data_IF_119857319335
#
_entry.id   IF_119857319335
#
_cell.length_a   1.000
_cell.length_b   1.000
_cell.length_c   1.000
_cell.angle_alpha   90.00
_cell.angle_beta   90.00
_cell.angle_gamma   90.00
#
_symmetry.space_group_name_H-M   'P 1'
#
loop_
_entity.id
_entity.type
_entity.pdbx_description
1 polymer ?
#
# COMPACT_ATOMS: atom_id res chain seq x y z
N UNK A 1 -16.08 38.62 29.33
CA UNK A 1 -16.29 38.05 27.75
C UNK A 1 -14.80 37.11 27.17
N UNK A 2 -13.81 37.88 27.31
CA UNK A 2 -13.07 36.82 26.73
C UNK A 2 -12.17 35.94 27.78
N UNK A 3 -12.30 35.88 28.59
CA UNK A 3 -11.78 34.61 30.04
C UNK A 3 -13.02 33.90 29.51
N UNK A 4 -14.03 33.75 29.70
CA UNK A 4 -15.58 33.16 29.51
C UNK A 4 -14.74 31.72 28.03
N UNK A 5 -14.25 32.77 27.10
CA UNK A 5 -14.10 32.15 25.93
C UNK A 5 -12.90 31.27 26.09
N UNK A 6 -12.12 31.46 26.64
CA UNK A 6 -10.86 30.70 26.87
C UNK A 6 -10.75 30.05 27.45
N UNK A 7 -11.53 29.66 28.33
CA UNK A 7 -12.24 28.81 29.87
C UNK A 7 -12.68 27.64 28.96
N UNK A 8 -14.12 28.10 28.53
CA UNK A 8 -14.64 27.72 27.49
C UNK A 8 -13.86 26.48 25.72
N UNK A 9 -12.73 27.02 25.52
CA UNK A 9 -12.14 26.92 24.60
C UNK A 9 -11.31 25.54 25.24
N UNK A 10 -10.32 25.94 26.63
CA UNK A 10 -9.76 25.34 26.68
C UNK A 10 -10.51 24.19 27.44
N UNK A 11 -11.66 23.79 28.42
CA UNK A 11 -12.70 22.99 28.25
C UNK A 11 -13.07 21.87 27.58
N UNK A 12 -13.37 22.68 26.10
CA UNK A 12 -13.60 22.04 24.89
C UNK A 12 -11.99 21.11 24.16
N UNK A 13 -11.05 21.58 24.29
CA UNK A 13 -10.25 20.95 23.79
C UNK A 13 -9.45 19.61 24.88
N UNK A 14 -9.85 20.17 26.33
CA UNK A 14 -9.51 18.50 26.72
C UNK A 14 -10.77 17.54 26.81
N UNK A 15 -11.94 18.07 26.61
CA UNK A 15 -12.95 16.83 26.47
C UNK A 15 -13.05 16.30 24.94
N UNK A 16 -12.44 17.10 24.02
CA UNK A 16 -11.95 16.12 22.64
C UNK A 16 -11.07 15.04 22.77
N UNK A 17 -9.95 15.59 23.46
CA UNK A 17 -8.69 14.98 23.32
C UNK A 17 -9.04 13.79 24.31
N UNK A 18 -9.80 13.47 25.51
CA UNK A 18 -10.63 12.63 26.54
C UNK A 18 -11.48 11.42 25.76
N UNK A 19 -12.54 12.48 24.94
CA UNK A 19 -13.10 11.73 24.41
C UNK A 19 -12.69 10.82 23.36
N UNK A 20 -11.87 11.17 22.64
CA UNK A 20 -11.54 11.00 21.50
C UNK A 20 -10.51 9.61 21.48
N UNK A 21 -9.43 9.49 23.00
CA UNK A 21 -9.05 8.60 23.21
C UNK A 21 -9.76 7.85 23.82
N UNK A 22 -10.92 7.79 24.50
CA UNK A 22 -11.92 6.95 24.78
C UNK A 22 -12.42 6.52 23.73
N UNK A 23 -12.88 6.66 22.93
CA UNK A 23 -13.89 6.43 21.81
C UNK A 23 -12.63 5.18 20.70
N UNK A 24 -11.39 5.63 20.68
CA UNK A 24 -10.46 5.21 20.10
C UNK A 24 -10.14 3.71 20.80
N UNK A 25 -9.80 3.53 22.05
CA UNK A 25 -10.14 2.39 23.32
C UNK A 25 -10.92 1.97 23.22
N UNK A 26 -12.00 2.19 23.02
CA UNK A 26 -13.64 1.33 23.05
C UNK A 26 -13.45 0.48 21.69
N UNK A 27 -13.35 1.63 20.44
CA UNK A 27 -13.48 0.81 18.88
C UNK A 27 -12.21 -0.23 19.11
N UNK A 28 -11.14 -0.20 19.44
CA UNK A 28 -10.02 -0.55 19.70
C UNK A 28 -10.38 -2.19 20.53
N UNK A 29 -11.35 -1.99 21.99
CA UNK A 29 -11.37 -3.32 22.56
C UNK A 29 -13.07 -3.83 21.90
N UNK A 30 -13.55 -3.47 21.04
CA UNK A 30 -14.93 -3.98 20.30
C UNK A 30 -14.02 -4.77 19.74
N UNK A 31 -13.12 -4.16 18.81
CA UNK A 31 -12.34 -4.99 17.77
C UNK A 31 -11.48 -6.41 18.02
N UNK A 32 -11.18 -6.33 19.32
CA UNK A 32 -10.62 -6.94 20.01
C UNK A 32 -11.38 -8.27 20.36
N UNK A 33 -12.57 -8.05 20.81
CA UNK A 33 -13.57 -9.25 21.11
C UNK A 33 -14.01 -9.92 20.26
N UNK A 34 -13.71 -9.87 18.62
CA UNK A 34 -14.63 -10.46 17.38
C UNK A 34 -13.67 -11.60 16.73
N UNK A 35 -13.52 -12.66 17.18
CA UNK A 35 -12.20 -13.22 16.70
C UNK A 35 -11.79 -13.05 15.41
N UNK A 36 -12.52 -13.25 14.28
CA UNK A 36 -12.43 -13.27 12.91
C UNK A 36 -12.22 -11.43 12.51
N UNK A 37 -12.74 -10.76 13.15
CA UNK A 37 -11.83 -9.47 12.72
C UNK A 37 -10.24 -9.02 13.29
N UNK A 38 -10.38 -9.77 14.47
CA UNK A 38 -8.74 -9.48 15.37
C UNK A 38 -8.03 -10.55 13.89
N UNK A 39 -8.47 -11.71 13.22
CA UNK A 39 -7.30 -12.12 12.62
C UNK A 39 -7.18 -11.43 11.18
N UNK A 40 -8.26 -10.91 10.58
CA UNK A 40 -8.12 -9.95 9.39
C UNK A 40 -7.29 -9.38 9.62
N UNK A 41 -7.45 -8.44 10.95
CA UNK A 41 -7.15 -7.02 11.32
C UNK A 41 -5.27 -7.44 11.50
N UNK A 42 -5.03 -8.46 11.60
CA UNK A 42 -3.74 -8.89 12.21
C UNK A 42 -2.74 -9.41 10.93
N UNK A 43 -3.70 -9.69 10.17
CA UNK A 43 -3.00 -10.22 8.94
C UNK A 43 -2.84 -8.75 7.73
N UNK A 44 -3.77 -7.88 8.08
CA UNK A 44 -3.60 -6.31 7.59
C UNK A 44 -2.19 -6.01 7.93
N UNK A 45 -2.83 -5.93 9.35
CA UNK A 45 -1.46 -5.01 9.87
C UNK A 45 -0.08 -5.67 9.55
N UNK A 46 0.38 -7.15 9.44
CA UNK A 46 1.50 -7.63 9.42
C UNK A 46 1.68 -7.23 8.03
N UNK A 47 1.03 -7.19 7.04
CA UNK A 47 0.83 -7.02 5.76
C UNK A 47 1.12 -5.46 5.30
N UNK A 48 0.51 -4.51 6.28
CA UNK A 48 0.53 -3.25 6.36
C UNK A 48 2.36 -2.82 7.35
N UNK A 49 2.84 -3.54 8.36
CA UNK A 49 3.96 -3.74 8.78
C UNK A 49 5.09 -4.21 7.63
N UNK A 50 4.77 -5.16 6.87
CA UNK A 50 5.96 -5.79 6.10
C UNK A 50 6.16 -4.78 5.00
N UNK A 51 4.87 -4.32 4.95
CA UNK A 51 5.10 -3.13 3.30
C UNK A 51 5.37 -1.53 3.91
N UNK A 52 5.74 -1.25 5.01
CA UNK A 52 5.78 0.08 5.58
C UNK A 52 7.20 -0.08 6.36
N UNK A 53 7.88 -1.06 6.94
CA UNK A 53 8.91 -1.62 7.47
C UNK A 53 10.02 -1.77 6.48
N UNK A 54 9.48 -2.27 5.14
CA UNK A 54 10.28 -3.29 4.09
C UNK A 54 10.19 -2.47 2.90
N UNK A 55 9.58 -1.05 2.70
CA UNK A 55 9.62 -0.42 1.66
C UNK A 55 10.82 -0.02 1.09
N UNK A 56 11.54 -0.23 1.51
CA UNK A 56 13.63 -0.56 0.60
C UNK A 56 13.88 -1.89 0.39
N UNK A 57 13.21 -2.53 0.93
CA UNK A 57 13.88 -3.75 1.08
C UNK A 57 12.79 -5.62 0.28
N UNK A 58 11.56 -5.06 0.00
CA UNK A 58 11.10 -5.93 -0.29
C UNK A 58 10.22 -6.04 -1.63
N UNK A 59 10.40 -4.73 -2.22
CA UNK A 59 10.19 -5.05 -3.70
C UNK A 59 11.60 -4.87 -4.59
N UNK A 60 11.55 -6.10 -5.62
CA UNK A 60 12.81 -6.35 -5.94
C UNK A 60 13.07 -5.65 -7.01
N UNK A 61 11.81 -4.17 -7.27
CA UNK A 61 12.32 -3.00 -8.05
C UNK A 61 10.70 -2.83 -9.10
N UNK A 62 10.74 -2.16 -9.61
CA UNK A 62 9.78 -0.98 -10.63
C UNK A 62 9.74 -1.75 -12.24
N UNK A 63 8.72 -2.88 -12.68
CA UNK A 63 8.92 -2.88 -14.18
C UNK A 63 7.99 -2.18 -14.64
N UNK A 64 7.87 -1.78 -16.19
CA UNK A 64 6.78 -1.79 -16.95
C UNK A 64 6.39 -3.41 -17.81
N UNK A 65 5.10 -3.40 -17.55
CA UNK A 65 4.46 -4.80 -18.26
C UNK A 65 3.29 -4.28 -19.35
N UNK A 66 2.81 -4.99 -20.42
CA UNK A 66 1.61 -4.89 -20.95
C UNK A 66 0.68 -5.17 -20.27
N UNK A 67 -0.41 -4.53 -19.98
CA UNK A 67 -1.85 -4.56 -19.39
C UNK A 67 -2.27 -3.43 -19.65
N UNK A 68 -3.92 -3.85 -19.77
CA UNK A 68 -4.81 -5.13 -19.87
C UNK A 68 -4.52 -6.07 -21.27
N UNK A 69 -3.84 -5.42 -22.12
CA UNK A 69 -3.45 -6.37 -23.38
C UNK A 69 -2.34 -5.20 -23.88
N UNK A 70 -1.89 -5.69 -25.15
CA UNK A 70 -0.67 -5.49 -25.64
C UNK A 70 -0.88 -3.73 -26.27
N UNK A 71 0.46 -3.44 -26.65
CA UNK A 71 0.28 -2.03 -26.61
C UNK A 71 -0.16 -1.18 -25.80
N UNK A 72 -0.53 -1.38 -24.58
CA UNK A 72 -0.95 -0.86 -23.25
C UNK A 72 -0.18 -1.06 -21.72
N UNK A 73 0.68 -0.19 -21.36
CA UNK A 73 1.33 -0.33 -20.51
C UNK A 73 1.43 0.19 -18.91
N UNK A 74 1.48 -0.96 -17.84
CA UNK A 74 0.95 -0.69 -16.56
C UNK A 74 2.28 -0.68 -15.75
N UNK A 75 2.67 0.04 -15.27
CA UNK A 75 3.55 0.18 -13.77
C UNK A 75 2.98 -0.77 -12.67
N UNK A 76 4.47 -1.38 -12.26
CA UNK A 76 3.97 -2.45 -10.92
C UNK A 76 5.42 -2.71 -10.16
N UNK A 77 5.01 -2.78 -9.27
CA UNK A 77 6.15 -3.87 -8.38
C UNK A 77 6.51 -4.85 -7.96
N UNK A 78 7.80 -5.20 -8.46
CA UNK A 78 7.80 -6.54 -8.06
C UNK A 78 8.09 -7.69 -6.73
N UNK A 79 7.17 -8.01 -6.45
CA UNK A 79 7.29 -8.57 -5.09
C UNK A 79 8.31 -9.73 -4.30
N UNK A 80 8.14 -10.91 -5.49
CA UNK A 80 8.75 -11.85 -5.61
C UNK A 80 8.81 -12.56 -6.99
N UNK A 81 9.59 -13.76 -6.86
CA UNK A 81 9.34 -14.78 -8.19
C UNK A 81 8.46 -15.99 -7.97
N UNK A 82 7.47 -15.94 -8.58
CA UNK A 82 6.54 -17.19 -8.80
C UNK A 82 6.53 -18.54 -8.09
N UNK A 83 6.06 -18.92 -6.92
CA UNK A 83 6.64 -20.27 -6.35
C UNK A 83 5.24 -20.91 -6.35
N UNK A 84 5.57 -22.75 -6.15
CA UNK A 84 4.30 -23.48 -5.44
C UNK A 84 3.45 -23.83 -7.02
N UNK A 85 2.58 -23.99 -6.61
CA UNK A 85 1.73 -24.49 -7.84
C UNK A 85 1.18 -23.26 -8.53
N UNK A 86 1.57 -22.25 -8.65
CA UNK A 86 1.90 -21.24 -9.71
C UNK A 86 2.72 -21.43 -10.37
N UNK A 87 3.87 -21.34 -10.31
CA UNK A 87 5.22 -21.56 -11.09
C UNK A 87 5.49 -23.68 -11.50
N UNK A 88 4.71 -24.53 -10.93
CA UNK A 88 4.91 -25.73 -11.28
C UNK A 88 3.57 -25.94 -12.56
N UNK A 89 2.87 -24.92 -12.26
CA UNK A 89 1.84 -24.88 -13.49
C UNK A 89 2.09 -23.99 -15.02
N UNK A 90 3.01 -23.40 -14.35
CA UNK A 90 3.27 -22.12 -15.47
C UNK A 90 4.35 -22.13 -15.82
N UNK A 91 5.48 -22.24 -15.12
CA UNK A 91 7.05 -22.49 -15.38
C UNK A 91 7.57 -21.71 -14.51
N UNK A 92 9.06 -22.02 -14.22
CA UNK A 92 9.45 -20.66 -12.82
C UNK A 92 9.83 -19.48 -13.19
N UNK A 93 10.04 -18.83 -14.22
CA UNK A 93 10.40 -17.40 -14.48
C UNK A 93 9.33 -16.60 -14.93
N UNK A 94 8.54 -16.71 -13.96
CA UNK A 94 7.42 -16.03 -13.83
C UNK A 94 7.70 -14.59 -12.78
N UNK A 95 7.33 -13.66 -12.70
CA UNK A 95 7.66 -12.71 -11.91
C UNK A 95 5.91 -12.32 -11.18
N UNK A 96 5.85 -12.18 -9.64
CA UNK A 96 4.57 -11.85 -8.84
C UNK A 96 4.85 -10.11 -8.94
N UNK A 97 3.70 -9.04 -9.68
CA UNK A 97 3.61 -8.27 -9.19
C UNK A 97 2.66 -7.64 -9.19
N UNK A 98 2.52 -6.71 -8.44
CA UNK A 98 1.59 -5.80 -7.43
C UNK A 98 1.44 -4.65 -8.50
N UNK A 99 0.21 -4.57 -9.30
CA UNK A 99 0.14 -3.29 -10.33
C UNK A 99 -1.04 -2.17 -9.47
N UNK A 100 -0.59 -1.49 -8.77
CA UNK A 100 -1.44 -0.81 -8.36
C UNK A 100 -2.65 -0.28 -8.89
N UNK A 101 -3.32 0.36 -8.28
CA UNK A 101 -4.67 1.61 -8.91
C UNK A 101 -4.06 2.87 -8.61
N UNK A 102 -4.54 3.91 -9.54
CA UNK A 102 -4.09 5.12 -9.23
C UNK A 102 -5.68 6.37 -9.12
N UNK A 103 -5.62 7.05 -8.06
CA UNK A 103 -4.03 7.37 -7.10
C UNK A 103 -4.21 6.85 -6.01
N UNK A 104 -4.97 5.84 -5.61
CA UNK A 104 -5.16 5.04 -4.50
C UNK A 104 -4.01 4.04 -4.78
N UNK A 105 -2.84 3.75 -4.25
CA UNK A 105 -2.16 2.73 -4.46
C UNK A 105 -2.07 1.42 -3.59
N UNK A 106 -3.05 1.41 -2.71
CA UNK A 106 -2.88 0.37 -1.71
C UNK A 106 -4.09 -0.65 -2.24
N UNK A 107 -4.58 -0.42 -3.23
CA UNK A 107 -5.47 -1.36 -4.10
C UNK A 107 -4.96 -1.58 -4.90
N UNK A 108 -4.51 -2.76 -5.70
CA UNK A 108 -4.56 -2.93 -7.35
C UNK A 108 -4.62 -4.65 -7.69
N UNK A 109 -3.89 -5.07 -8.72
CA UNK A 109 -4.11 -6.46 -8.97
C UNK A 109 -2.74 -6.94 -8.72
N UNK A 110 -2.95 -8.47 -8.24
CA UNK A 110 -1.84 -9.16 -8.09
C UNK A 110 -1.43 -10.59 -9.40
N UNK A 111 -0.19 -9.87 -10.25
CA UNK A 111 -0.28 -10.10 -11.75
C UNK A 111 0.87 -11.77 -11.52
N UNK A 112 0.94 -12.38 -12.87
CA UNK A 112 1.61 -13.04 -12.51
C UNK A 112 2.26 -13.17 -14.01
N UNK A 113 3.67 -12.49 -14.77
CA UNK A 113 4.04 -11.85 -15.98
C UNK A 113 5.24 -12.69 -15.93
N UNK A 114 5.44 -13.36 -17.03
CA UNK A 114 6.85 -13.86 -17.69
C UNK A 114 7.76 -12.50 -17.41
N UNK A 115 9.35 -12.77 -17.03
CA UNK A 115 10.73 -12.19 -16.89
C UNK A 115 10.46 -11.35 -18.32
N UNK A 116 10.57 -12.20 -19.15
CA UNK A 116 10.94 -11.65 -20.49
C UNK A 116 9.31 -10.54 -20.73
N UNK A 117 8.77 -10.87 -20.78
CA UNK A 117 7.33 -9.29 -20.70
C UNK A 117 7.70 -8.40 -20.00
N UNK A 118 8.29 -8.44 -19.39
CA UNK A 118 8.74 -7.28 -18.26
C UNK A 118 9.85 -6.24 -18.70
N UNK A 119 9.67 -4.77 -18.86
CA UNK A 119 11.12 -3.61 -18.76
C UNK A 119 11.23 -3.24 -17.28
N UNK A 120 12.56 -3.82 -17.11
CA UNK A 120 13.25 -3.48 -15.74
C UNK A 120 13.32 -2.06 -15.68
N UNK A 121 12.70 -0.94 -14.75
CA UNK A 121 12.90 0.21 -14.96
C UNK A 121 14.05 0.75 -13.89
N UNK A 122 14.79 1.62 -13.88
CA UNK A 122 15.91 2.66 -12.60
C UNK A 122 14.77 2.94 -11.94
N UNK A 123 14.11 4.00 -12.14
CA UNK A 123 13.35 4.85 -10.81
C UNK A 123 13.03 3.55 -9.54
N UNK A 124 12.89 4.45 -8.44
CA UNK A 124 12.89 3.72 -7.08
C UNK A 124 11.27 3.65 -6.75
N UNK A 125 11.55 2.59 -5.81
CA UNK A 125 9.68 2.33 -5.26
C UNK A 125 9.31 3.55 -5.04
N UNK A 126 9.67 4.44 -4.66
CA UNK A 126 9.06 5.88 -4.21
C UNK A 126 8.77 6.72 -5.05
N UNK A 127 9.65 6.90 -6.14
CA UNK A 127 9.55 7.39 -7.47
C UNK A 127 8.30 6.74 -8.26
N UNK A 128 8.10 5.59 -8.36
CA UNK A 128 7.02 5.36 -9.11
C UNK A 128 5.55 5.25 -7.94
N UNK A 129 5.77 5.22 -6.75
CA UNK A 129 4.68 5.57 -5.70
C UNK A 129 3.88 7.12 -6.51
N UNK A 130 5.06 8.04 -6.46
CA UNK A 130 4.83 9.35 -6.57
C UNK A 130 4.11 9.39 -8.06
N UNK A 131 4.46 8.88 -9.10
CA UNK A 131 4.16 9.21 -10.60
C UNK A 131 2.27 8.23 -10.22
N UNK A 132 2.53 7.52 -9.69
CA UNK A 132 0.70 6.62 -9.49
C UNK A 132 -0.07 7.53 -8.82
N UNK A 133 0.47 7.80 -7.51
CA UNK A 133 -0.79 8.92 -7.08
C UNK A 133 -0.66 10.24 -7.26
N UNK A 134 -0.07 10.64 -8.36
CA UNK A 134 -0.53 12.03 -8.97
C UNK A 134 -0.97 11.61 -10.59
N UNK A 135 -1.22 10.37 -10.65
CA UNK A 135 -1.89 10.10 -11.79
C UNK A 135 -0.85 10.09 -13.39
N UNK A 136 0.80 10.31 -12.97
CA UNK A 136 1.14 10.50 -14.38
C UNK A 136 1.56 11.77 -14.06
N UNK A 137 0.89 12.96 -13.38
CA UNK A 137 1.39 14.55 -12.99
C UNK A 137 2.80 14.74 -12.73
N UNK A 138 3.26 14.31 -11.82
CA UNK A 138 4.78 14.10 -11.05
C UNK A 138 5.59 12.86 -11.50
N UNK A 139 6.38 13.40 -12.23
CA UNK A 139 7.39 12.82 -13.01
C UNK A 139 8.70 12.48 -12.04
N UNK A 140 9.32 11.24 -12.14
CA UNK A 140 10.92 11.62 -11.54
C UNK A 140 11.49 12.52 -12.29
N UNK A 141 12.28 13.08 -11.55
CA UNK A 141 13.35 14.12 -12.17
C UNK A 141 14.66 12.51 -12.29
N UNK A 142 14.88 13.20 -13.82
CA UNK A 142 15.49 11.98 -14.48
C UNK A 142 17.08 12.90 -14.40
N UNK A 143 18.14 12.94 -13.29
CA UNK A 143 19.67 12.96 -13.03
C UNK A 143 20.50 12.64 -14.15
#
# INVERSE_FOLDING_TARGET
VIASLIILTGLGALTANIFGKTILQFGENLLDRVPVIRNIYGALKQIFETVATQSNKNFKGVVLFEYPRKDIWALGFVTTDAKGEIADKKGDDLLCIFAPTTPNPTSGYLLFVPREDTIQMDMSVEEAAKLIISAGIVVPDQD
#
